data_IF_466190600236
#
_entry.id   IF_466190600236
#
_cell.length_a   1.000
_cell.length_b   1.000
_cell.length_c   1.000
_cell.angle_alpha   90.00
_cell.angle_beta   90.00
_cell.angle_gamma   90.00
#
_symmetry.space_group_name_H-M   'P 1'
#
loop_
_entity.id
_entity.type
_entity.pdbx_description
1 polymer ?
#
# COMPACT_ATOMS: atom_id res chain seq x y z
N UNK A 1 -9.30 -0.49 5.87
CA UNK A 1 -9.30 -1.54 7.47
C UNK A 1 -9.65 -2.71 7.08
N UNK A 2 -10.25 -3.60 6.00
CA UNK A 2 -10.24 -5.08 6.00
C UNK A 2 -8.79 -5.60 6.17
N UNK A 3 -7.79 -5.17 4.86
CA UNK A 3 -6.61 -5.73 5.03
C UNK A 3 -5.41 -5.66 6.32
N UNK A 4 -5.84 -4.85 7.52
CA UNK A 4 -5.06 -4.72 8.68
C UNK A 4 -5.47 -5.94 9.56
N UNK A 5 -7.00 -6.36 9.40
CA UNK A 5 -7.86 -6.90 10.56
C UNK A 5 -7.13 -8.40 10.09
N UNK A 6 -6.95 -8.90 8.32
CA UNK A 6 -6.72 -9.85 8.18
C UNK A 6 -4.83 -10.26 8.56
N UNK A 7 -4.20 -9.06 8.43
CA UNK A 7 -2.39 -9.29 9.13
C UNK A 7 -2.61 -9.66 10.60
N UNK A 8 -3.34 -8.59 11.03
CA UNK A 8 -3.89 -8.90 12.47
C UNK A 8 -3.92 -10.19 13.07
N UNK A 9 -5.17 -10.93 12.07
CA UNK A 9 -5.31 -12.37 12.25
C UNK A 9 -4.46 -13.50 12.36
N UNK A 10 -3.07 -13.17 10.85
CA UNK A 10 -1.85 -14.22 10.76
C UNK A 10 -1.43 -13.96 12.00
N UNK A 11 -1.05 -12.50 12.17
CA UNK A 11 0.27 -12.13 13.01
C UNK A 11 0.07 -12.89 14.12
N UNK A 12 -0.74 -12.63 15.00
CA UNK A 12 -1.51 -13.65 15.85
C UNK A 12 -2.07 -15.26 15.75
N UNK A 13 -2.09 -15.42 14.45
CA UNK A 13 -2.27 -17.49 14.27
C UNK A 13 -0.49 -17.57 14.56
N UNK A 14 0.05 -16.89 13.78
CA UNK A 14 1.80 -17.02 13.97
C UNK A 14 2.90 -16.71 15.45
N UNK A 15 1.97 -16.33 15.81
CA UNK A 15 2.34 -15.63 17.73
C UNK A 15 1.66 -17.19 18.74
N UNK A 16 0.61 -17.80 18.33
CA UNK A 16 0.48 -18.87 18.83
C UNK A 16 0.97 -20.12 18.84
N UNK A 17 0.91 -20.41 17.00
CA UNK A 17 2.06 -21.14 16.88
C UNK A 17 3.31 -21.34 17.46
N UNK A 18 4.13 -20.38 17.69
CA UNK A 18 5.23 -19.65 18.12
C UNK A 18 5.43 -20.38 19.67
N UNK A 19 4.23 -20.31 20.27
CA UNK A 19 4.07 -20.25 22.09
C UNK A 19 3.55 -21.31 22.41
N UNK A 20 2.92 -21.82 21.72
CA UNK A 20 1.55 -23.30 22.07
C UNK A 20 2.43 -24.61 21.73
N UNK A 21 2.37 -24.63 20.39
CA UNK A 21 3.24 -26.03 19.56
C UNK A 21 4.35 -25.90 19.16
N UNK A 22 5.48 -24.68 19.58
CA UNK A 22 6.76 -24.58 19.21
C UNK A 22 7.15 -25.26 18.38
N UNK A 23 7.07 -25.19 17.21
CA UNK A 23 7.75 -25.96 16.19
C UNK A 23 9.31 -26.65 16.32
N UNK A 24 10.22 -25.96 17.36
CA UNK A 24 11.37 -25.69 16.88
C UNK A 24 11.59 -26.57 17.81
N UNK A 25 10.78 -27.92 18.93
CA UNK A 25 11.06 -28.70 19.96
C UNK A 25 10.39 -29.92 19.38
N UNK A 26 9.33 -29.42 18.47
CA UNK A 26 8.38 -30.67 18.09
C UNK A 26 9.40 -31.75 17.40
N UNK A 27 8.77 -32.95 17.33
CA UNK A 27 9.16 -34.39 16.80
C UNK A 27 8.47 -34.44 15.38
N UNK A 28 9.57 -34.85 14.68
CA UNK A 28 9.64 -35.32 13.23
C UNK A 28 9.65 -33.98 12.10
N UNK A 29 10.36 -33.18 12.16
CA UNK A 29 11.03 -32.06 12.46
C UNK A 29 12.73 -31.92 11.83
N UNK A 30 13.29 -31.37 10.27
CA UNK A 30 14.54 -31.58 10.55
C UNK A 30 15.21 -30.40 11.10
N UNK A 31 16.40 -29.90 11.19
CA UNK A 31 17.21 -28.50 11.80
C UNK A 31 16.95 -27.48 10.64
N UNK A 32 16.87 -27.69 9.33
CA UNK A 32 16.31 -26.54 7.97
C UNK A 32 15.19 -26.27 8.27
N UNK A 33 14.34 -27.26 8.69
CA UNK A 33 12.55 -26.76 8.38
C UNK A 33 12.13 -26.33 9.90
N UNK A 34 12.62 -26.69 11.20
CA UNK A 34 12.76 -25.65 12.16
C UNK A 34 12.77 -24.25 12.05
N UNK A 35 14.30 -23.87 11.39
CA UNK A 35 14.52 -22.65 10.79
C UNK A 35 13.68 -22.05 9.99
N UNK A 36 13.19 -22.57 8.91
CA UNK A 36 11.93 -21.90 8.05
C UNK A 36 10.81 -21.68 8.62
N UNK A 37 10.13 -22.02 9.70
CA UNK A 37 9.28 -22.37 10.56
C UNK A 37 9.70 -21.74 11.15
N UNK A 38 10.55 -20.88 11.90
CA UNK A 38 11.42 -19.79 12.85
C UNK A 38 10.97 -18.77 12.10
N UNK A 39 11.72 -18.70 11.23
CA UNK A 39 12.09 -17.33 9.97
C UNK A 39 10.54 -16.59 9.97
N UNK A 40 9.51 -17.67 9.49
CA UNK A 40 8.15 -17.47 9.51
C UNK A 40 7.34 -16.99 10.74
N UNK A 41 7.48 -17.60 11.62
CA UNK A 41 6.97 -17.04 13.28
C UNK A 41 7.56 -15.40 13.82
N UNK A 42 9.24 -15.77 13.87
CA UNK A 42 9.78 -14.28 14.25
C UNK A 42 9.39 -13.00 13.08
N UNK A 43 8.92 -12.75 11.84
CA UNK A 43 8.76 -12.19 11.01
C UNK A 43 7.44 -11.48 11.83
N UNK A 44 6.44 -12.27 11.96
CA UNK A 44 5.44 -11.06 12.40
C UNK A 44 5.89 -10.58 13.62
N UNK A 45 7.00 -10.67 14.58
CA UNK A 45 7.07 -10.04 15.72
C UNK A 45 7.68 -8.52 15.08
N UNK A 46 7.83 -8.39 14.27
CA UNK A 46 8.42 -7.45 13.37
C UNK A 46 7.88 -5.77 13.76
N UNK A 47 6.19 -5.74 14.16
CA UNK A 47 5.62 -4.62 14.47
C UNK A 47 6.84 -4.30 16.01
N UNK A 48 6.90 -4.81 17.02
CA UNK A 48 7.28 -4.33 18.35
C UNK A 48 8.55 -3.31 18.11
N UNK A 49 9.41 -3.76 17.48
CA UNK A 49 10.71 -3.29 17.16
C UNK A 49 10.63 -2.24 16.06
N UNK A 50 9.80 -2.33 15.27
CA UNK A 50 9.45 -1.22 14.12
C UNK A 50 8.96 0.39 14.89
N UNK A 51 7.95 -0.16 15.73
CA UNK A 51 7.51 0.95 16.99
C UNK A 51 8.49 1.60 17.88
N UNK A 52 9.37 0.66 18.53
CA UNK A 52 10.43 1.10 19.19
C UNK A 52 11.55 1.85 18.23
N UNK A 53 11.78 1.69 16.99
CA UNK A 53 12.43 2.12 16.09
C UNK A 53 11.82 3.46 15.73
N UNK A 54 11.06 3.36 15.42
CA UNK A 54 10.39 5.05 15.17
C UNK A 54 10.34 5.45 16.21
N UNK A 55 10.33 5.31 17.54
CA UNK A 55 9.86 6.24 18.66
C UNK A 55 11.21 6.36 19.72
N UNK A 56 12.25 5.70 19.48
CA UNK A 56 13.36 5.77 20.23
C UNK A 56 14.17 7.29 19.99
N UNK A 57 14.25 7.88 18.49
CA UNK A 57 14.42 9.16 18.81
C UNK A 57 13.62 10.61 20.12
N UNK A 58 12.22 9.77 20.42
CA UNK A 58 11.51 10.97 21.21
C UNK A 58 12.43 11.22 22.35
N UNK A 59 13.05 10.09 22.84
CA UNK A 59 13.56 9.84 24.34
C UNK A 59 14.57 10.64 24.02
N UNK A 60 15.57 10.89 23.48
CA UNK A 60 16.77 11.68 23.38
C UNK A 60 15.81 12.85 23.12
N UNK A 61 15.14 13.25 21.77
CA UNK A 61 15.15 14.73 21.59
C UNK A 61 14.43 15.39 22.60
N UNK A 62 12.98 14.88 22.98
CA UNK A 62 12.37 15.62 23.86
C UNK A 62 12.92 15.40 25.49
N UNK A 63 13.14 14.41 26.02
CA UNK A 63 13.57 14.49 27.53
C UNK A 63 15.05 14.09 27.70
N UNK A 64 15.90 14.27 26.28
CA UNK A 64 17.53 14.27 26.46
C UNK A 64 17.71 13.19 27.20
N UNK A 65 17.27 12.04 27.11
CA UNK A 65 17.51 10.58 27.80
C UNK A 65 19.04 10.05 26.61
N UNK A 66 19.77 10.15 26.58
CA UNK A 66 20.97 8.86 26.36
C UNK A 66 20.66 7.90 26.31
N UNK A 67 19.78 6.77 25.52
CA UNK A 67 20.19 5.76 25.19
C UNK A 67 21.25 4.55 24.79
N UNK A 68 21.60 5.59 24.08
CA UNK A 68 23.25 4.59 23.51
C UNK A 68 24.64 5.32 24.41
N UNK A 69 25.05 5.02 25.45
CA UNK A 69 26.78 5.17 25.57
C UNK A 69 27.43 5.48 24.67
N UNK A 70 27.55 5.73 23.52
CA UNK A 70 29.08 5.95 22.88
C UNK A 70 29.31 7.39 22.26
N UNK A 71 30.47 7.55 21.70
CA UNK A 71 30.56 9.01 20.43
C UNK A 71 29.44 8.71 19.46
N UNK A 72 29.42 10.08 18.88
CA UNK A 72 28.39 9.92 17.62
C UNK A 72 29.34 9.15 16.04
N UNK A 73 30.66 9.57 16.82
CA UNK A 73 31.64 8.89 15.08
C UNK A 73 31.85 7.98 15.27
N UNK A 74 31.54 6.89 16.40
CA UNK A 74 31.75 5.48 16.49
C UNK A 74 30.49 4.64 16.43
N UNK A 75 29.27 5.40 16.62
CA UNK A 75 28.26 5.02 16.05
C UNK A 75 27.93 4.90 14.23
N UNK A 76 28.17 5.65 13.68
CA UNK A 76 28.88 6.29 12.35
C UNK A 76 29.42 4.90 11.48
N UNK A 77 30.36 4.88 12.03
CA UNK A 77 31.35 4.34 11.60
C UNK A 77 31.30 2.78 11.73
N UNK A 78 30.41 2.27 12.72
CA UNK A 78 29.92 1.07 12.37
C UNK A 78 28.53 0.33 11.80
N UNK A 79 27.17 1.81 11.95
CA UNK A 79 26.12 1.70 11.65
C UNK A 79 25.84 1.94 9.99
N UNK A 80 26.63 2.64 9.40
CA UNK A 80 26.63 2.94 8.35
C UNK A 80 26.63 2.37 7.17
N UNK A 81 28.07 1.30 7.07
CA UNK A 81 28.70 0.37 6.66
C UNK A 81 27.46 -0.55 6.57
N UNK A 82 27.10 -1.09 7.70
CA UNK A 82 25.79 -2.12 8.20
C UNK A 82 24.92 -1.84 7.78
N UNK A 83 24.12 -0.43 7.60
CA UNK A 83 22.89 -0.10 6.54
C UNK A 83 23.07 -0.21 5.53
N UNK A 84 24.40 0.33 5.04
CA UNK A 84 24.10 -0.03 3.34
C UNK A 84 24.25 -1.44 2.66
N UNK A 85 25.38 -2.05 3.83
CA UNK A 85 25.35 -3.60 3.52
C UNK A 85 24.07 -4.36 3.30
N UNK A 86 22.61 -4.04 4.47
CA UNK A 86 22.44 -4.74 4.89
C UNK A 86 20.82 -4.37 3.33
N UNK A 87 20.95 -3.15 3.04
CA UNK A 87 20.30 -2.32 1.93
C UNK A 87 20.27 -2.92 0.77
N UNK A 88 21.81 -2.72 0.13
CA UNK A 88 22.33 -3.03 -1.36
C UNK A 88 21.88 -4.65 -0.94
N UNK A 89 22.24 -5.96 -0.17
CA UNK A 89 22.28 -7.46 -0.41
C UNK A 89 20.77 -7.43 -0.06
N UNK A 90 19.62 -7.19 0.23
CA UNK A 90 18.53 -6.95 0.04
C UNK A 90 18.14 -6.45 -1.10
N UNK A 91 18.57 -5.34 -1.93
CA UNK A 91 18.10 -5.47 -2.64
C UNK A 91 18.43 -6.24 -3.89
N UNK A 92 20.01 -6.74 -3.96
CA UNK A 92 20.14 -7.74 -4.91
C UNK A 92 19.63 -9.31 -4.99
N UNK A 93 19.09 -9.52 -3.68
CA UNK A 93 18.20 -10.65 -3.32
C UNK A 93 16.86 -10.75 -3.64
N UNK A 94 15.89 -9.90 -3.78
CA UNK A 94 14.87 -9.19 -3.64
C UNK A 94 14.16 -8.33 -4.88
N UNK A 95 14.99 -7.51 -5.10
CA UNK A 95 14.84 -6.08 -5.83
C UNK A 95 13.73 -6.91 -7.47
N UNK A 96 13.84 -7.99 -7.72
CA UNK A 96 13.13 -8.46 -8.62
C UNK A 96 11.67 -8.33 -8.26
N UNK A 97 11.15 -8.29 -6.92
CA UNK A 97 9.77 -8.41 -6.65
C UNK A 97 9.55 -7.59 -5.76
N UNK A 98 10.26 -6.57 -4.88
CA UNK A 98 10.29 -5.74 -3.71
C UNK A 98 11.31 -4.45 -3.73
N UNK A 99 10.47 -3.43 -3.87
CA UNK A 99 11.48 -2.59 -4.15
C UNK A 99 12.09 -2.55 -2.83
N UNK A 100 13.56 -1.87 -2.70
CA UNK A 100 14.14 -1.83 -1.01
C UNK A 100 13.08 -1.17 0.27
N UNK A 101 12.77 -0.36 0.04
CA UNK A 101 12.04 0.67 1.18
C UNK A 101 11.13 0.41 1.24
N UNK A 102 10.16 -0.02 0.21
CA UNK A 102 8.87 -0.09 0.51
C UNK A 102 8.25 -1.25 1.32
N UNK A 103 9.42 -2.14 1.62
CA UNK A 103 9.39 -2.85 2.64
C UNK A 103 8.48 -2.30 4.30
N UNK A 104 9.58 -1.20 4.24
CA UNK A 104 9.60 -0.59 5.84
C UNK A 104 8.46 0.36 5.57
N UNK A 105 7.79 1.08 4.86
CA UNK A 105 6.63 1.84 4.51
C UNK A 105 5.24 0.58 5.00
N UNK A 106 5.45 -0.86 4.41
CA UNK A 106 4.48 -1.83 4.57
C UNK A 106 4.44 -2.12 5.78
N UNK A 107 5.21 -2.22 6.79
CA UNK A 107 5.85 -2.92 8.12
C UNK A 107 5.36 -1.60 8.69
N UNK A 108 5.25 -0.26 8.56
CA UNK A 108 5.58 0.81 9.50
C UNK A 108 4.02 0.78 9.22
N UNK A 109 2.78 0.84 7.82
CA UNK A 109 1.18 0.86 8.39
C UNK A 109 1.12 0.31 9.22
N UNK A 110 1.12 -0.85 9.26
CA UNK A 110 0.94 -2.11 10.29
C UNK A 110 1.26 -2.18 11.44
N UNK A 111 2.53 -1.59 11.81
CA UNK A 111 3.12 -1.67 13.25
C UNK A 111 2.56 -1.85 14.27
N UNK A 112 1.85 -0.41 14.13
CA UNK A 112 0.94 0.24 15.48
C UNK A 112 -0.22 -0.40 15.70
N UNK A 113 -0.92 -1.12 14.31
CA UNK A 113 -2.14 -1.85 14.73
C UNK A 113 -1.73 -3.31 15.20
N UNK A 114 -0.57 -3.86 14.74
CA UNK A 114 -0.19 -5.44 14.86
C UNK A 114 0.71 -5.57 16.16
N UNK A 115 0.91 -4.52 16.54
CA UNK A 115 1.96 -4.14 18.16
C UNK A 115 1.35 -5.04 19.42
N UNK A 116 -0.30 -4.74 20.09
CA UNK A 116 -0.63 -4.94 20.87
C UNK A 116 -1.41 -6.42 20.78
N UNK A 117 -1.97 -6.57 19.57
CA UNK A 117 -2.23 -8.30 19.29
C UNK A 117 -0.92 -9.03 19.62
N UNK A 118 0.05 -9.07 18.75
CA UNK A 118 1.22 -9.59 18.80
C UNK A 118 1.55 -9.64 20.25
N UNK A 119 1.87 -8.52 20.98
CA UNK A 119 2.55 -8.34 22.71
C UNK A 119 1.52 -9.20 23.42
N UNK A 120 0.62 -9.30 23.40
CA UNK A 120 -1.00 -9.67 24.10
C UNK A 120 -0.78 -11.29 24.05
N UNK A 121 -0.84 -11.66 22.56
CA UNK A 121 -0.87 -12.80 22.27
C UNK A 121 0.39 -13.65 22.73
N UNK A 122 1.35 -13.09 22.71
CA UNK A 122 3.05 -13.55 23.45
C UNK A 122 2.75 -13.81 24.73
N UNK A 123 1.86 -12.87 25.31
CA UNK A 123 2.29 -13.00 27.05
C UNK A 123 1.00 -13.96 26.96
N UNK A 124 -0.33 -13.91 26.67
CA UNK A 124 -1.17 -14.61 27.11
C UNK A 124 -2.00 -15.20 25.74
N UNK A 125 -1.17 -16.33 25.11
CA UNK A 125 -2.16 -17.28 23.83
C UNK A 125 -3.16 -17.42 23.72
N UNK A 126 -4.18 -18.12 25.17
CA UNK A 126 -5.51 -18.60 24.90
C UNK A 126 -5.84 -17.62 24.72
N UNK A 127 -6.02 -16.18 25.27
CA UNK A 127 -7.15 -14.51 25.26
C UNK A 127 -6.72 -14.44 24.15
N UNK A 128 -8.22 -14.04 23.80
CA UNK A 128 -8.83 -13.04 22.05
C UNK A 128 -9.50 -13.38 21.64
N UNK A 129 -10.62 -12.07 21.23
CA UNK A 129 -11.83 -13.20 20.12
C UNK A 129 -11.61 -13.10 18.94
N UNK A 130 -11.96 -13.98 17.80
CA UNK A 130 -11.97 -14.32 16.22
C UNK A 130 -13.22 -13.14 16.11
N UNK A 131 -13.02 -11.98 15.41
CA UNK A 131 -13.58 -10.69 15.06
C UNK A 131 -13.87 -11.42 13.07
N UNK A 132 -14.48 -12.32 12.89
CA UNK A 132 -14.81 -12.05 11.18
C UNK A 132 -14.83 -10.66 10.83
N UNK A 133 -14.25 -10.85 9.34
CA UNK A 133 -13.81 -10.02 8.55
C UNK A 133 -15.58 -9.43 7.77
N UNK A 134 -16.18 -8.28 7.73
CA UNK A 134 -17.33 -7.97 7.48
C UNK A 134 -16.18 -8.33 5.53
N UNK A 135 -16.92 -9.11 4.72
CA UNK A 135 -16.48 -9.06 3.59
C UNK A 135 -17.11 -8.16 2.58
N UNK A 136 -16.42 -7.03 2.89
CA UNK A 136 -16.61 -5.94 1.33
C UNK A 136 -18.10 -5.39 1.52
N UNK A 137 -17.71 -3.87 1.80
CA UNK A 137 -18.77 -2.81 1.54
C UNK A 137 -18.31 -2.31 0.34
N UNK A 138 -18.63 -1.43 -0.30
CA UNK A 138 -18.52 -0.81 -1.80
C UNK A 138 -18.25 0.45 -1.09
N UNK A 139 -17.12 0.99 -1.17
CA UNK A 139 -16.65 2.21 -0.97
C UNK A 139 -16.89 3.32 -1.81
N UNK A 140 -18.13 3.65 -2.06
CA UNK A 140 -18.35 4.73 -2.88
C UNK A 140 -17.82 6.12 -3.06
N UNK A 141 -17.37 6.94 -1.00
CA UNK A 141 -17.02 7.98 -0.73
C UNK A 141 -15.38 7.38 -0.51
N UNK A 142 -14.36 8.53 -0.63
CA UNK A 142 -13.19 7.81 -0.35
C UNK A 142 -13.05 8.29 1.31
N UNK A 143 -13.05 7.01 2.01
CA UNK A 143 -13.04 7.65 3.52
C UNK A 143 -11.68 7.01 3.66
N UNK A 144 -11.29 8.34 4.81
CA UNK A 144 -9.80 8.38 5.31
C UNK A 144 -10.48 7.88 6.83
N UNK A 145 -10.10 6.15 6.91
CA UNK A 145 -10.03 6.15 8.26
C UNK A 145 -9.60 6.53 9.16
N UNK A 146 -9.97 7.66 10.17
CA UNK A 146 -8.76 8.04 10.77
C UNK A 146 -8.58 7.37 12.37
N UNK A 147 -9.23 6.71 12.48
CA UNK A 147 -9.05 6.09 13.32
C UNK A 147 -8.13 4.70 13.43
N UNK A 148 -7.61 4.27 12.21
CA UNK A 148 -6.05 3.60 11.49
C UNK A 148 -5.68 4.10 11.89
N UNK A 149 -5.41 5.76 11.13
CA UNK A 149 -4.21 6.60 11.05
C UNK A 149 -4.15 7.46 12.29
N UNK A 150 -4.88 7.56 13.03
CA UNK A 150 -4.51 8.08 14.42
C UNK A 150 -3.20 7.68 15.09
N UNK A 151 -2.59 6.43 14.96
CA UNK A 151 -1.70 6.18 16.48
C UNK A 151 -0.47 6.76 15.08
N UNK A 152 -0.15 6.67 13.49
CA UNK A 152 0.73 7.20 13.25
C UNK A 152 0.96 8.60 12.88
N UNK A 153 -0.21 8.98 13.47
CA UNK A 153 -0.30 10.87 13.14
C UNK A 153 0.13 11.47 14.52
N UNK A 154 -0.14 11.13 15.72
CA UNK A 154 0.48 11.38 16.68
C UNK A 154 1.73 10.56 17.21
N UNK A 155 2.01 9.59 16.72
CA UNK A 155 3.84 9.54 16.87
C UNK A 155 4.36 10.52 15.62
N UNK A 156 3.89 10.75 14.26
CA UNK A 156 4.61 11.69 13.64
C UNK A 156 4.46 13.34 13.92
N UNK A 157 3.23 13.40 14.65
CA UNK A 157 3.59 14.74 15.51
C UNK A 157 4.55 15.19 16.59
N UNK A 158 4.53 14.15 17.49
CA UNK A 158 5.76 13.97 18.55
C UNK A 158 7.17 13.78 18.04
N UNK A 159 7.05 13.20 16.92
CA UNK A 159 8.51 13.13 16.30
C UNK A 159 8.79 14.75 15.45
N UNK A 160 7.85 15.27 14.61
CA UNK A 160 7.74 16.44 14.88
C UNK A 160 8.65 17.59 15.59
N UNK A 161 7.86 17.71 16.61
CA UNK A 161 8.41 17.94 17.59
C UNK A 161 9.34 17.48 17.82
N UNK A 162 9.68 16.48 18.42
CA UNK A 162 11.28 16.45 18.72
C UNK A 162 12.18 16.81 17.71
N UNK A 163 12.34 16.83 16.21
CA UNK A 163 13.16 16.82 15.50
C UNK A 163 13.12 19.01 15.82
N UNK A 164 11.74 19.72 15.64
CA UNK A 164 12.14 21.36 16.20
C UNK A 164 12.42 20.95 17.33
N UNK A 165 12.21 20.40 18.85
CA UNK A 165 12.98 20.74 19.62
C UNK A 165 14.39 20.50 19.66
N UNK A 166 15.07 19.23 18.87
CA UNK A 166 16.48 18.80 18.64
C UNK A 166 17.27 19.92 17.84
N UNK A 167 16.48 20.43 16.80
CA UNK A 167 17.19 21.54 16.28
C UNK A 167 17.75 22.63 16.92
N UNK A 168 16.17 23.61 17.88
CA UNK A 168 17.05 24.16 18.77
C UNK A 168 17.64 24.28 19.37
N UNK A 169 17.87 23.29 20.14
CA UNK A 169 19.05 22.78 21.09
C UNK A 169 20.28 22.36 20.65
N UNK A 170 20.35 21.97 19.63
CA UNK A 170 21.31 22.25 18.51
C UNK A 170 22.31 23.28 18.27
N UNK A 171 21.47 24.52 17.69
CA UNK A 171 21.59 25.84 17.58
C UNK A 171 21.91 26.45 18.93
N UNK A 172 21.30 26.10 20.42
CA UNK A 172 21.43 26.54 21.66
C UNK A 172 22.71 25.72 22.34
N UNK A 173 23.18 24.89 21.52
CA UNK A 173 24.26 23.66 22.15
C UNK A 173 25.37 24.28 23.64
N UNK A 174 25.55 25.84 23.81
CA UNK A 174 26.24 26.20 24.49
C UNK A 174 25.56 26.23 26.19
N UNK A 175 24.26 26.46 25.91
CA UNK A 175 22.91 26.78 26.92
C UNK A 175 22.50 24.97 27.33
N UNK A 176 22.49 24.13 26.63
CA UNK A 176 21.76 22.72 27.10
C UNK A 176 23.23 22.18 27.24
N UNK A 177 24.62 22.67 27.01
CA UNK A 177 25.67 21.60 27.93
C UNK A 177 25.74 20.18 26.89
N UNK A 178 24.94 19.94 25.36
CA UNK A 178 24.90 18.60 25.09
C UNK A 178 26.03 18.51 23.73
N UNK A 179 26.54 17.20 23.69
CA UNK A 179 26.96 17.27 22.35
C UNK A 179 26.45 17.30 20.93
N UNK A 180 26.94 18.33 20.00
CA UNK A 180 26.43 18.62 18.88
C UNK A 180 25.76 17.46 17.94
N UNK A 181 27.01 16.85 17.70
CA UNK A 181 26.93 15.61 17.04
C UNK A 181 26.06 14.32 17.68
N UNK A 182 25.77 14.41 18.98
CA UNK A 182 24.72 13.08 19.55
C UNK A 182 23.45 14.04 19.27
N UNK A 183 23.55 14.98 19.21
CA UNK A 183 22.23 15.71 18.63
C UNK A 183 21.57 15.44 17.45
N UNK A 184 23.05 16.05 16.44
CA UNK A 184 23.03 15.70 15.06
C UNK A 184 22.42 14.07 14.31
N UNK A 185 23.16 13.07 15.20
CA UNK A 185 22.72 11.64 14.80
C UNK A 185 21.15 11.52 14.99
N UNK A 186 20.79 11.79 16.20
CA UNK A 186 19.31 11.65 16.96
C UNK A 186 18.51 12.37 15.90
N UNK A 187 18.48 13.92 15.23
CA UNK A 187 17.72 14.63 14.30
C UNK A 187 18.09 14.27 13.15
N UNK A 188 19.16 13.48 13.10
CA UNK A 188 19.08 12.78 11.18
C UNK A 188 18.18 11.59 11.74
N UNK A 189 18.24 10.22 12.61
CA UNK A 189 17.15 9.76 12.69
C UNK A 189 15.99 9.70 13.08
N UNK A 190 15.44 10.66 13.31
CA UNK A 190 14.48 11.39 13.67
C UNK A 190 13.58 12.00 12.16
N UNK A 191 14.34 12.20 11.62
CA UNK A 191 13.85 13.13 10.43
C UNK A 191 13.86 11.79 9.21
N UNK A 192 14.77 10.84 9.13
CA UNK A 192 14.72 9.65 8.83
C UNK A 192 13.61 8.60 8.81
N UNK A 193 12.66 8.83 10.13
CA UNK A 193 11.70 7.64 10.59
C UNK A 193 10.66 8.71 10.18
N UNK A 194 10.68 9.98 10.33
CA UNK A 194 9.31 11.04 9.72
C UNK A 194 9.23 11.06 8.20
N UNK A 195 9.88 10.98 7.83
CA UNK A 195 9.92 10.52 6.14
C UNK A 195 9.45 9.76 5.99
N UNK A 196 9.66 7.93 6.76
CA UNK A 196 8.88 6.97 6.31
C UNK A 196 7.72 6.59 7.14
N UNK A 197 6.88 7.37 8.12
CA UNK A 197 5.98 7.51 8.80
C UNK A 197 5.24 8.36 7.76
N UNK A 198 5.88 9.11 7.78
CA UNK A 198 4.57 10.14 6.61
C UNK A 198 4.27 9.81 5.19
N UNK A 199 5.57 8.63 4.69
CA UNK A 199 4.93 8.06 3.53
C UNK A 199 3.78 6.85 3.68
N UNK A 200 3.95 6.27 5.04
CA UNK A 200 3.15 5.15 5.73
C UNK A 200 1.57 5.90 5.68
N UNK A 201 1.76 6.94 6.55
CA UNK A 201 0.07 8.02 6.22
C UNK A 201 -0.21 8.38 4.73
N UNK A 202 0.54 8.46 4.07
CA UNK A 202 0.23 8.76 2.57
C UNK A 202 -0.55 7.48 2.10
N UNK A 203 0.24 6.39 1.96
CA UNK A 203 -0.50 5.20 1.47
C UNK A 203 -1.68 4.97 2.22
N UNK A 204 -2.07 5.12 3.75
CA UNK A 204 -3.13 5.05 4.33
C UNK A 204 -4.26 5.87 3.79
N UNK A 205 -3.97 7.21 2.82
CA UNK A 205 -5.05 7.68 1.95
C UNK A 205 -5.16 6.89 0.98
N UNK A 206 -6.30 5.97 1.18
CA UNK A 206 -6.83 4.96 0.67
C UNK A 206 -7.38 5.77 -1.07
N UNK A 207 -7.09 5.27 -2.15
CA UNK A 207 -7.74 6.02 -2.94
C UNK A 207 -8.53 5.18 -3.92
N UNK A 208 -9.91 5.94 -3.64
CA UNK A 208 -11.28 5.51 -4.31
C UNK A 208 -11.21 4.43 -5.15
N UNK A 209 -11.56 3.40 -4.31
CA UNK A 209 -11.83 2.15 -5.19
C UNK A 209 -13.32 1.93 -6.01
N UNK A 210 -13.62 2.61 -6.99
CA UNK A 210 -14.99 2.56 -7.70
C UNK A 210 -15.35 1.31 -8.41
N UNK A 211 -14.03 0.27 -8.76
CA UNK A 211 -14.69 -0.66 -9.39
C UNK A 211 -14.73 -1.64 -8.44
N UNK A 212 -16.18 -2.52 -8.60
CA UNK A 212 -16.15 -4.00 -7.69
C UNK A 212 -15.27 -5.00 -8.48
N UNK A 213 -15.07 -5.20 -9.61
CA UNK A 213 -14.24 -6.74 -10.52
C UNK A 213 -12.86 -5.76 -10.72
N UNK A 214 -11.96 -7.08 -10.47
CA UNK A 214 -10.15 -6.98 -11.40
C UNK A 214 -10.34 -6.71 -12.48
N UNK A 215 -9.59 -6.17 -13.29
CA UNK A 215 -9.66 -5.91 -14.64
C UNK A 215 -7.93 -6.68 -15.34
N UNK A 216 -8.19 -7.22 -15.93
CA UNK A 216 -6.61 -7.90 -16.09
C UNK A 216 -6.57 -7.08 -17.40
N UNK A 217 -5.01 -7.07 -17.64
CA UNK A 217 -4.65 -6.38 -19.11
C UNK A 217 -4.00 -7.52 -19.56
N UNK A 218 -5.41 -7.83 -21.44
CA UNK A 218 -5.41 -8.86 -21.46
C UNK A 218 -5.72 -8.94 -23.60
N UNK A 219 -4.72 -9.11 -24.35
CA UNK A 219 -5.38 -9.08 -25.85
C UNK A 219 -6.07 -10.61 -26.40
N UNK A 220 -6.79 -10.12 -26.81
CA UNK A 220 -8.18 -11.13 -26.76
C UNK A 220 -8.98 -10.83 -28.26
N UNK A 221 -8.79 -11.56 -29.60
CA UNK A 221 -9.75 -11.37 -30.70
C UNK A 221 -11.00 -10.81 -30.02
N UNK A 222 -11.83 -10.48 -30.36
CA UNK A 222 -13.26 -9.73 -29.77
C UNK A 222 -14.04 -9.92 -31.40
N UNK A 223 -15.40 -9.93 -30.94
CA UNK A 223 -16.23 -9.96 -32.30
C UNK A 223 -17.17 -8.98 -31.36
N UNK A 224 -17.63 -7.89 -31.98
CA UNK A 224 -18.50 -6.68 -31.62
C UNK A 224 -19.57 -6.79 -32.70
N UNK A 225 -21.11 -7.29 -31.70
CA UNK A 225 -21.97 -7.31 -32.58
C UNK A 225 -22.94 -6.01 -32.22
N UNK A 226 -23.27 -5.61 -33.16
CA UNK A 226 -24.18 -3.95 -33.47
C UNK A 226 -25.55 -4.47 -33.26
N UNK A 227 -26.46 -3.92 -32.87
CA UNK A 227 -28.24 -4.15 -33.21
C UNK A 227 -28.83 -3.58 -34.42
N UNK A 228 -27.22 -2.81 -35.62
CA UNK A 228 -27.98 -2.88 -36.73
C UNK A 228 -27.38 -4.57 -37.66
N UNK A 229 -27.16 -5.57 -36.66
CA UNK A 229 -26.77 -6.63 -37.57
C UNK A 229 -25.35 -6.98 -37.86
N UNK A 230 -24.48 -5.73 -37.76
CA UNK A 230 -23.20 -5.36 -38.48
C UNK A 230 -22.35 -5.98 -37.57
N UNK A 231 -21.24 -6.48 -37.93
CA UNK A 231 -20.03 -7.24 -37.04
C UNK A 231 -18.84 -6.70 -37.48
N UNK A 232 -18.14 -6.25 -36.47
CA UNK A 232 -16.68 -5.79 -36.26
C UNK A 232 -15.97 -6.66 -35.51
N UNK A 233 -14.52 -6.68 -35.84
CA UNK A 233 -13.55 -7.92 -35.41
C UNK A 233 -12.71 -6.37 -34.92
N UNK A 234 -12.03 -6.67 -33.28
CA UNK A 234 -11.01 -5.79 -32.58
C UNK A 234 -10.71 -6.98 -31.66
N UNK A 235 -9.73 -6.48 -30.86
CA UNK A 235 -8.65 -6.91 -29.70
C UNK A 235 -9.33 -6.30 -28.37
N UNK A 236 -9.56 -6.97 -27.54
CA UNK A 236 -9.62 -6.74 -26.16
C UNK A 236 -8.13 -5.94 -25.26
N UNK A 237 -8.42 -4.94 -24.66
CA UNK A 237 -7.23 -4.55 -23.89
C UNK A 237 -7.31 -4.56 -22.15
N UNK A 238 -8.20 -4.82 -21.77
CA UNK A 238 -8.30 -5.15 -20.36
C UNK A 238 -9.98 -6.18 -20.47
N UNK A 239 -9.77 -7.16 -19.70
CA UNK A 239 -11.29 -7.99 -19.43
C UNK A 239 -11.21 -8.23 -17.80
N UNK A 240 -12.61 -8.73 -17.37
CA UNK A 240 -13.31 -8.68 -15.75
C UNK A 240 -14.31 -9.30 -16.05
N UNK A 241 -14.56 -10.09 -14.79
CA UNK A 241 -15.95 -10.77 -14.70
C UNK A 241 -17.09 -9.70 -14.82
N UNK A 242 -16.72 -8.13 -15.05
CA UNK A 242 -18.43 -7.50 -15.03
C UNK A 242 -18.25 -6.71 -16.49
N UNK A 243 -17.09 -6.32 -17.23
CA UNK A 243 -17.07 -6.31 -18.49
C UNK A 243 -15.69 -5.94 -19.18
N UNK A 244 -15.21 -5.35 -19.74
CA UNK A 244 -14.37 -5.05 -20.79
C UNK A 244 -13.91 -4.48 -21.47
N UNK A 245 -12.68 -3.81 -21.67
CA UNK A 245 -12.32 -3.01 -22.70
C UNK A 245 -11.77 -3.37 -23.74
N UNK A 246 -12.12 -2.77 -25.46
CA UNK A 246 -11.98 -3.15 -26.66
C UNK A 246 -11.64 -1.85 -27.33
N UNK A 247 -10.35 -2.27 -27.82
CA UNK A 247 -9.99 -1.10 -28.89
C UNK A 247 -11.16 -0.56 -30.11
N UNK A 248 -11.37 0.49 -29.90
CA UNK A 248 -12.49 0.79 -30.60
C UNK A 248 -12.03 0.73 -32.54
N UNK A 249 -12.44 -0.34 -33.38
CA UNK A 249 -12.75 -0.54 -34.62
C UNK A 249 -12.74 0.67 -35.55
N UNK A 250 -13.55 1.21 -35.31
CA UNK A 250 -14.04 2.43 -35.93
C UNK A 250 -15.02 3.66 -35.59
N UNK A 251 -15.43 4.52 -35.57
CA UNK A 251 -16.23 5.56 -34.85
C UNK A 251 -17.99 4.73 -35.21
N UNK A 252 -18.41 3.86 -35.70
CA UNK A 252 -19.82 3.58 -35.35
C UNK A 252 -20.82 3.33 -34.47
N UNK A 253 -20.01 2.89 -32.96
CA UNK A 253 -20.26 2.85 -31.89
C UNK A 253 -20.89 4.09 -31.33
N UNK A 254 -21.28 5.46 -32.69
CA UNK A 254 -21.50 6.68 -31.94
C UNK A 254 -23.46 6.61 -32.40
N UNK A 255 -22.99 5.81 -33.72
CA UNK A 255 -24.74 5.50 -34.05
C UNK A 255 -25.55 4.18 -34.28
N UNK A 256 -24.41 3.55 -33.41
CA UNK A 256 -25.32 2.00 -33.08
C UNK A 256 -25.06 1.43 -31.82
N UNK A 257 -26.09 0.85 -31.64
CA UNK A 257 -26.07 0.31 -30.08
C UNK A 257 -24.93 -0.88 -30.64
N UNK A 258 -24.41 -1.31 -28.99
CA UNK A 258 -23.49 -2.76 -29.34
C UNK A 258 -24.48 -3.73 -28.16
N UNK A 259 -24.93 -5.01 -28.50
CA UNK A 259 -25.77 -5.62 -28.00
C UNK A 259 -24.85 -6.90 -27.54
N UNK A 260 -23.88 -7.51 -27.81
CA UNK A 260 -23.14 -9.00 -27.90
C UNK A 260 -21.51 -8.69 -28.40
N UNK A 261 -20.77 -8.89 -27.39
CA UNK A 261 -19.49 -9.46 -27.59
C UNK A 261 -19.11 -10.81 -27.91
N UNK A 262 -18.83 -10.82 -28.94
CA UNK A 262 -17.92 -12.72 -28.99
C UNK A 262 -16.67 -12.58 -28.34
N UNK A 263 -16.07 -13.88 -27.33
CA UNK A 263 -14.27 -13.64 -27.26
C UNK A 263 -14.04 -14.86 -27.57
N UNK A 264 -13.30 -14.58 -28.73
CA UNK A 264 -12.46 -15.68 -29.57
C UNK A 264 -11.55 -16.10 -28.97
N UNK A 265 -11.41 -17.83 -28.06
CA UNK A 265 -10.45 -18.38 -27.47
C UNK A 265 -10.04 -19.35 -28.39
N UNK A 266 -8.74 -20.05 -28.17
CA UNK A 266 -8.34 -21.03 -28.65
C UNK A 266 -9.53 -22.20 -27.76
N UNK A 267 -9.37 -22.38 -27.06
CA UNK A 267 -10.81 -23.17 -26.61
C UNK A 267 -12.22 -23.31 -26.96
N UNK A 268 -12.69 -22.26 -27.64
CA UNK A 268 -14.04 -22.06 -28.57
C UNK A 268 -14.67 -20.26 -28.37
N UNK A 269 -15.61 -20.06 -28.76
CA UNK A 269 -15.86 -18.49 -28.59
C UNK A 269 -16.57 -18.65 -28.13
N UNK A 270 -17.23 -17.34 -27.04
CA UNK A 270 -18.18 -17.10 -26.06
C UNK A 270 -18.76 -16.02 -26.38
N UNK A 271 -19.99 -15.57 -26.34
CA UNK A 271 -20.92 -14.62 -26.95
C UNK A 271 -21.55 -14.55 -25.30
N UNK A 272 -21.66 -13.24 -25.43
CA UNK A 272 -22.10 -12.24 -23.74
C UNK A 272 -22.27 -10.97 -23.90
N UNK A 273 -23.61 -11.06 -23.71
CA UNK A 273 -24.61 -9.20 -23.64
C UNK A 273 -23.68 -8.56 -23.19
N UNK A 274 -23.67 -7.54 -23.95
CA UNK A 274 -22.80 -6.23 -22.57
C UNK A 274 -23.31 -4.90 -23.64
N UNK A 275 -23.55 -4.23 -22.61
CA UNK A 275 -23.57 -2.50 -23.41
C UNK A 275 -22.41 -1.40 -23.22
N UNK A 276 -22.56 -0.67 -23.96
CA UNK A 276 -21.70 0.10 -24.15
C UNK A 276 -21.90 1.28 -22.60
N UNK A 277 -20.50 1.58 -21.86
CA UNK A 277 -20.88 2.83 -20.61
C UNK A 277 -20.62 3.78 -21.10
N UNK A 278 -19.03 3.77 -22.17
CA UNK A 278 -18.39 5.40 -22.51
C UNK A 278 -17.14 4.60 -23.74
N UNK A 279 -17.20 5.35 -24.76
CA UNK A 279 -15.90 5.66 -25.76
C UNK A 279 -15.05 6.78 -25.57
N UNK A 280 -13.76 6.41 -25.89
CA UNK A 280 -12.80 7.28 -26.32
C UNK A 280 -12.20 6.95 -27.69
N UNK A 281 -11.20 7.64 -28.21
CA UNK A 281 -11.23 7.55 -29.68
C UNK A 281 -10.28 6.32 -29.94
N UNK A 282 -9.85 5.87 -29.14
CA UNK A 282 -9.01 4.09 -28.83
C UNK A 282 -9.67 3.55 -28.18
N UNK A 283 -10.66 3.25 -27.45
CA UNK A 283 -11.11 2.41 -26.48
C UNK A 283 -12.54 2.46 -26.04
N UNK A 284 -13.59 1.13 -26.28
CA UNK A 284 -14.90 1.48 -26.00
C UNK A 284 -15.05 0.29 -24.75
N UNK A 285 -15.37 1.03 -24.05
CA UNK A 285 -15.18 0.15 -22.73
C UNK A 285 -16.79 -0.22 -22.70
N UNK A 286 -17.03 -1.63 -22.27
CA UNK A 286 -18.23 -2.46 -22.09
C UNK A 286 -18.50 -2.75 -21.10
N UNK A 287 -20.24 -2.83 -20.06
CA UNK A 287 -20.59 -3.72 -19.38
C UNK A 287 -21.24 -4.96 -19.31
N UNK A 288 -20.70 -6.06 -19.06
CA UNK A 288 -21.48 -7.00 -19.05
C UNK A 288 -22.58 -6.77 -18.47
N UNK A 289 -23.55 -7.92 -19.06
CA UNK A 289 -25.07 -8.05 -18.39
C UNK A 289 -25.31 -8.91 -17.17
N UNK A 290 -25.74 -8.52 -16.01
CA UNK A 290 -25.55 -9.10 -14.86
C UNK A 290 -25.99 -10.32 -14.73
N UNK A 291 -27.64 -10.50 -15.82
CA UNK A 291 -28.43 -11.69 -15.81
C UNK A 291 -27.68 -12.84 -16.62
N UNK A 292 -26.83 -12.98 -16.56
CA UNK A 292 -26.13 -13.73 -17.58
C UNK A 292 -26.25 -15.19 -16.96
N UNK A 293 -26.73 -16.54 -17.94
CA UNK A 293 -26.93 -17.82 -17.41
C UNK A 293 -25.58 -18.27 -16.95
N UNK A 294 -26.09 -19.22 -15.67
CA UNK A 294 -25.08 -19.37 -15.19
C UNK A 294 -23.92 -20.52 -16.05
N UNK A 295 -24.41 -20.70 -16.96
CA UNK A 295 -23.48 -21.84 -18.24
C UNK A 295 -22.57 -20.53 -18.62
N UNK A 296 -22.80 -19.96 -19.04
CA UNK A 296 -21.94 -18.27 -19.94
C UNK A 296 -21.27 -18.08 -18.62
N UNK A 297 -21.42 -17.63 -17.63
CA UNK A 297 -20.93 -17.13 -16.55
C UNK A 297 -19.49 -18.05 -16.14
N UNK A 298 -20.11 -19.11 -16.49
CA UNK A 298 -18.97 -20.04 -15.56
C UNK A 298 -17.74 -20.26 -17.11
N UNK A 299 -18.41 -20.32 -18.07
CA UNK A 299 -17.00 -20.06 -19.27
C UNK A 299 -16.68 -19.10 -18.97
N UNK A 300 -17.34 -17.17 -19.03
CA UNK A 300 -15.91 -16.22 -18.45
C UNK A 300 -15.20 -16.32 -17.17
N UNK A 301 -15.68 -17.21 -16.14
CA UNK A 301 -14.57 -17.19 -15.40
C UNK A 301 -13.64 -18.05 -15.84
N UNK A 302 -13.47 -19.28 -16.46
CA UNK A 302 -12.22 -19.78 -17.32
C UNK A 302 -11.41 -18.60 -18.41
N UNK A 303 -12.08 -18.05 -18.78
CA UNK A 303 -11.66 -16.89 -19.92
C UNK A 303 -10.70 -16.20 -19.11
N UNK A 304 -11.43 -15.72 -17.67
CA UNK A 304 -10.19 -14.65 -16.93
C UNK A 304 -9.79 -14.85 -15.97
N UNK A 305 -10.18 -15.98 -15.37
CA UNK A 305 -9.00 -16.64 -14.43
C UNK A 305 -8.30 -17.89 -14.38
N UNK A 306 -8.70 -18.77 -15.61
CA UNK A 306 -7.75 -20.02 -15.94
C UNK A 306 -6.82 -20.18 -17.13
N UNK A 307 -6.76 -19.28 -17.25
CA UNK A 307 -5.31 -18.80 -18.12
C UNK A 307 -4.24 -18.82 -17.62
N UNK A 308 -3.12 -18.98 -17.89
CA UNK A 308 -2.07 -19.30 -17.39
C UNK A 308 -1.00 -17.86 -17.86
N UNK A 309 -1.75 -16.86 -18.55
CA UNK A 309 -0.85 -16.06 -19.34
C UNK A 309 -1.17 -14.41 -18.33
N UNK A 310 -2.42 -14.88 -17.60
CA UNK A 310 -3.17 -13.70 -16.91
C UNK A 310 -2.26 -13.94 -15.63
N UNK A 311 -1.49 -14.59 -15.47
CA UNK A 311 -0.47 -14.73 -14.16
C UNK A 311 0.65 -14.92 -14.35
N UNK A 312 1.03 -15.61 -15.91
CA UNK A 312 3.03 -15.23 -15.95
C UNK A 312 3.28 -14.03 -16.64
N UNK A 313 3.60 -13.21 -15.13
CA UNK A 313 4.73 -12.44 -15.46
C UNK A 313 5.91 -12.03 -16.24
N UNK A 314 6.14 -11.59 -17.02
CA UNK A 314 7.83 -11.05 -17.30
C UNK A 314 8.79 -10.84 -16.23
N UNK A 315 9.69 -11.22 -16.57
CA UNK A 315 10.76 -10.79 -14.98
C UNK A 315 10.77 -9.06 -14.73
N UNK A 316 10.23 -8.63 -14.02
CA UNK A 316 10.70 -7.12 -13.64
C UNK A 316 12.04 -6.66 -13.08
N UNK A 317 12.15 -5.41 -13.76
CA UNK A 317 13.76 -4.64 -13.73
C UNK A 317 14.18 -5.17 -12.64
N UNK A 318 15.53 -5.23 -11.95
CA UNK A 318 16.32 -5.00 -11.18
C UNK A 318 15.71 -3.94 -10.12
N UNK A 319 15.52 -3.75 -9.09
CA UNK A 319 15.42 -2.59 -8.08
C UNK A 319 16.95 -2.03 -7.74
N UNK A 320 17.00 -0.48 -7.69
CA UNK A 320 17.98 0.45 -7.16
C UNK A 320 17.63 1.47 -6.56
N UNK A 321 18.23 1.02 -4.90
CA UNK A 321 17.91 1.61 -4.03
C UNK A 321 17.65 2.96 -3.35
N UNK A 322 18.36 3.73 -4.33
CA UNK A 322 18.66 5.33 -4.52
C UNK A 322 17.35 5.80 -5.67
N UNK A 323 17.51 4.81 -6.57
CA UNK A 323 15.79 5.31 -7.20
C UNK A 323 15.10 5.19 -6.54
N UNK A 324 14.92 4.24 -5.64
CA UNK A 324 13.38 3.95 -4.40
C UNK A 324 13.11 4.56 -3.76
N UNK A 325 14.10 4.86 -2.97
CA UNK A 325 14.47 6.15 -2.06
C UNK A 325 13.86 7.47 -2.41
N UNK A 326 14.22 8.52 -3.47
CA UNK A 326 13.75 9.58 -4.39
C UNK A 326 12.44 9.40 -4.67
N UNK A 327 11.94 7.97 -4.74
CA UNK A 327 10.51 7.89 -5.40
C UNK A 327 9.97 8.24 -4.41
N UNK A 328 9.76 7.69 -3.01
CA UNK A 328 9.55 7.31 -1.94
C UNK A 328 9.17 9.30 -1.48
N UNK A 329 10.18 9.79 -1.39
CA UNK A 329 10.81 11.09 -1.23
C UNK A 329 9.59 12.50 -1.85
N UNK A 330 9.53 11.77 -3.40
CA UNK A 330 8.69 12.79 -4.16
C UNK A 330 7.64 12.32 -3.91
N UNK A 331 7.03 10.87 -3.50
CA UNK A 331 5.85 10.45 -3.37
C UNK A 331 5.09 11.89 -1.77
N UNK A 332 5.91 11.61 -1.05
CA UNK A 332 5.67 12.53 0.38
C UNK A 332 5.45 14.00 -0.02
N UNK A 333 6.61 14.27 -0.91
CA UNK A 333 6.16 16.02 -1.24
C UNK A 333 5.19 16.10 -2.11
N UNK A 334 5.07 15.62 -3.33
CA UNK A 334 3.86 15.78 -4.16
C UNK A 334 2.52 15.73 -3.21
N UNK A 335 2.17 14.51 -1.98
CA UNK A 335 1.11 14.54 -1.94
C UNK A 335 0.51 15.74 -0.77
N UNK A 336 1.68 15.99 -0.01
CA UNK A 336 1.68 16.84 1.22
C UNK A 336 1.26 18.03 0.53
N UNK A 337 2.36 18.64 -0.71
CA UNK A 337 2.33 20.14 -1.12
C UNK A 337 0.81 20.31 -2.11
N UNK A 338 0.71 19.00 -2.86
CA UNK A 338 -0.76 18.98 -3.52
C UNK A 338 -1.61 19.36 -2.23
N UNK A 339 -1.61 18.73 -1.63
CA UNK A 339 -2.62 18.52 -0.43
C UNK A 339 -2.99 20.22 0.47
N UNK A 340 -1.75 20.92 0.33
CA UNK A 340 -1.50 22.33 0.83
C UNK A 340 -1.83 23.00 0.12
N UNK A 341 -1.93 22.87 -1.46
CA UNK A 341 -2.28 23.76 -2.25
C UNK A 341 -3.78 23.95 -2.60
N UNK A 342 -4.42 22.57 -2.35
CA UNK A 342 -5.75 22.37 -2.93
C UNK A 342 -6.39 22.82 -1.45
N UNK A 343 -5.85 23.18 -0.10
CA UNK A 343 -6.66 23.51 0.67
C UNK A 343 -6.18 24.93 0.72
N UNK A 344 -5.10 25.49 -0.04
CA UNK A 344 -5.07 26.96 -0.21
C UNK A 344 -6.01 27.82 -0.89
N UNK A 345 -6.18 26.91 -1.97
CA UNK A 345 -7.27 26.90 -2.94
C UNK A 345 -8.30 27.35 -2.98
N UNK A 346 -9.07 26.22 -2.35
CA UNK A 346 -10.15 26.11 -1.14
C UNK A 346 -10.27 27.42 -0.21
N UNK A 347 -9.26 27.59 0.56
CA UNK A 347 -9.49 28.93 1.60
C UNK A 347 -9.36 30.38 0.93
N UNK A 348 -8.63 30.30 -0.38
CA UNK A 348 -8.68 31.53 -1.14
C UNK A 348 -9.93 31.73 -1.90
N UNK A 349 -10.42 30.58 -2.33
CA UNK A 349 -11.97 30.89 -2.71
C UNK A 349 -12.86 31.00 -1.63
N UNK A 350 -13.20 30.60 -0.82
CA UNK A 350 -13.75 30.76 0.43
C UNK A 350 -13.79 32.25 0.91
N UNK A 351 -12.25 32.92 0.97
CA UNK A 351 -12.13 34.53 1.51
C UNK A 351 -12.69 34.81 0.26
N UNK A 352 -12.52 35.00 -1.12
CA UNK A 352 -13.22 35.70 -2.36
C UNK A 352 -14.76 35.63 -1.89
N UNK A 353 -14.90 34.72 -1.74
CA UNK A 353 -16.61 34.11 -1.20
C UNK A 353 -17.41 35.26 -0.35
N UNK A 354 -16.47 35.52 0.40
CA UNK A 354 -17.11 36.31 1.66
C UNK A 354 -16.86 37.54 1.26
N UNK A 355 -15.59 38.14 0.69
CA UNK A 355 -15.90 39.51 0.30
C UNK A 355 -16.34 39.63 -0.67
N UNK A 356 -16.84 39.09 -1.74
CA UNK A 356 -17.92 39.45 -2.65
C UNK A 356 -19.69 39.25 -2.13
N UNK A 357 -19.84 38.71 -1.02
CA UNK A 357 -20.62 38.97 0.14
C UNK A 357 -21.15 40.16 0.68
N UNK A 358 -19.61 40.69 1.40
CA UNK A 358 -19.48 41.57 1.52
C UNK A 358 -19.91 43.09 0.79
N UNK A 359 -19.50 43.11 -0.25
CA UNK A 359 -19.64 44.10 -1.42
C UNK A 359 -20.77 44.29 -1.82
N UNK A 360 -21.42 43.23 -2.03
CA UNK A 360 -22.82 43.37 -2.51
C UNK A 360 -23.98 43.58 -1.42
N UNK A 361 -23.64 43.88 -0.22
CA UNK A 361 -24.52 44.57 0.44
C UNK A 361 -24.42 45.81 0.93
N UNK A 362 -23.98 46.67 -0.20
CA UNK A 362 -24.18 48.00 0.14
C UNK A 362 -25.05 48.90 -0.82
#
# INVERSE_FOLDING_TARGET
MVHVIQRTRWARGMTQIFRVDNPLFGRGLTFQQRLCYLSAMLYYQFALPRVVFVTAPLAYLLFNLNIIYSSASLIVSYALPHLFLAIYVGSRMNGRYRYSFWGEIYDIVLAFHLVLPTLVTMIFPKRGKFNVTDKGGLLDVGYFDFTVVRPHLVVACLLALGVVVGIVRAIGHDYFGSDPNVIALNVGWGIYSLIFLLAAIAVARETRQVRKTIRIDVDIPVVIHYASGIVSRSHTADLSMGGCRVVAPDNRHLEDDIEEIELILQSGAISIPAQLVTSDERFLRLKFDEDIPLSRRRELVRVVLARADAWINPPRPQDNPFRSFFTILRCVFELFWLTWKTRRSQRNRATVAKTAQEDGTL
#
